data_IF_150247812660
#
_entry.id   IF_150247812660
#
_cell.length_a   1.000
_cell.length_b   1.000
_cell.length_c   1.000
_cell.angle_alpha   90.00
_cell.angle_beta   90.00
_cell.angle_gamma   90.00
#
_symmetry.space_group_name_H-M   'P 1'
#
loop_
_entity.id
_entity.type
_entity.pdbx_description
1 polymer ?
#
# COMPACT_ATOMS: atom_id res chain seq x y z
N UNK A 1 18.94 -5.32 23.43
CA UNK A 1 18.50 -4.95 21.81
C UNK A 1 17.18 -5.60 21.81
N UNK A 2 16.23 -5.59 20.75
CA UNK A 2 14.90 -6.39 20.60
C UNK A 2 14.97 -7.95 20.34
N UNK A 3 16.31 -8.48 20.03
CA UNK A 3 16.34 -9.47 19.86
C UNK A 3 15.51 -11.04 19.46
N UNK A 4 14.94 -9.95 18.11
CA UNK A 4 13.67 -11.46 17.59
C UNK A 4 14.13 -12.43 16.97
N UNK A 5 13.88 -14.04 17.13
CA UNK A 5 14.81 -14.50 16.35
C UNK A 5 14.19 -14.91 14.89
N UNK A 6 13.54 -13.90 14.30
CA UNK A 6 13.21 -13.79 12.76
C UNK A 6 12.37 -12.42 12.68
N UNK A 7 12.28 -11.91 11.47
CA UNK A 7 11.26 -10.91 11.13
C UNK A 7 11.31 -11.10 9.79
N UNK A 8 9.78 -10.70 9.30
CA UNK A 8 9.19 -11.17 7.61
C UNK A 8 8.32 -9.86 7.58
N UNK A 9 7.80 -10.03 6.55
CA UNK A 9 7.16 -8.61 5.87
C UNK A 9 5.79 -9.31 5.01
N UNK A 10 4.53 -9.23 5.53
CA UNK A 10 3.60 -9.63 4.66
C UNK A 10 3.03 -8.34 4.09
N UNK A 11 2.56 -8.27 2.86
CA UNK A 11 1.63 -7.02 2.47
C UNK A 11 0.89 -7.32 1.17
N UNK A 12 -0.25 -6.69 1.74
CA UNK A 12 -2.01 -7.19 0.58
C UNK A 12 -1.09 -6.20 -0.78
N UNK A 13 -0.54 -5.45 -1.04
CA UNK A 13 -0.49 -4.55 -1.83
C UNK A 13 1.40 -3.90 -2.35
N UNK A 14 1.79 -4.53 -2.92
CA UNK A 14 3.11 -3.88 -3.60
C UNK A 14 3.65 -3.11 -4.51
N UNK A 15 3.75 -2.35 -5.06
CA UNK A 15 4.35 -1.42 -5.90
C UNK A 15 5.97 -0.87 -5.86
N UNK A 16 6.52 -2.17 -6.85
CA UNK A 16 8.26 -2.26 -7.07
C UNK A 16 8.28 -0.58 -7.52
N UNK A 17 7.86 -0.27 -8.14
CA UNK A 17 8.16 0.59 -9.32
C UNK A 17 8.86 2.21 -8.12
N UNK A 18 8.02 2.16 -6.72
CA UNK A 18 7.99 3.09 -6.09
C UNK A 18 9.45 3.11 -4.66
N UNK A 19 9.96 2.19 -4.67
CA UNK A 19 11.10 2.15 -4.29
C UNK A 19 12.23 2.75 -4.36
N UNK A 20 12.46 3.30 -3.35
CA UNK A 20 13.57 4.07 -3.04
C UNK A 20 14.90 3.39 -1.97
N UNK A 21 14.62 2.38 -1.88
CA UNK A 21 15.43 1.45 -0.86
C UNK A 21 15.00 0.25 -1.29
N UNK A 22 16.00 -0.66 -1.55
CA UNK A 22 16.24 -2.18 -1.06
C UNK A 22 15.82 -2.82 -0.28
N UNK A 23 14.23 -3.33 -0.24
CA UNK A 23 13.89 -4.12 0.81
C UNK A 23 12.75 -4.66 -0.46
N UNK A 24 12.58 -5.83 0.17
CA UNK A 24 11.30 -6.74 -0.54
C UNK A 24 10.75 -7.89 0.28
N UNK A 25 9.04 -7.60 0.57
CA UNK A 25 8.28 -8.60 1.41
C UNK A 25 8.72 -10.12 0.99
N UNK A 26 8.22 -10.68 2.04
CA UNK A 26 8.24 -12.17 2.30
C UNK A 26 7.43 -12.42 1.74
N UNK A 27 6.16 -11.73 1.68
CA UNK A 27 4.67 -12.59 1.34
C UNK A 27 4.09 -11.30 0.23
N UNK A 28 3.82 -11.48 -0.92
CA UNK A 28 3.17 -10.41 -1.52
C UNK A 28 1.37 -10.54 -2.23
N UNK A 29 -0.05 -9.87 -1.31
CA UNK A 29 -0.82 -10.76 -2.28
C UNK A 29 -0.94 -10.32 -3.77
N UNK A 30 -0.82 -8.80 -3.98
CA UNK A 30 -1.20 -8.03 -5.20
C UNK A 30 0.19 -6.73 -5.35
N UNK A 31 0.60 -7.49 -6.48
CA UNK A 31 1.65 -6.32 -7.47
C UNK A 31 0.87 -5.85 -8.11
N UNK A 32 1.28 -4.33 -7.64
CA UNK A 32 0.36 -3.33 -8.27
C UNK A 32 0.85 -2.22 -9.11
N UNK A 33 0.39 -1.22 -10.11
CA UNK A 33 1.33 -0.42 -10.60
C UNK A 33 0.90 0.92 -9.68
N UNK A 34 2.17 2.11 -10.28
CA UNK A 34 2.01 3.30 -9.37
C UNK A 34 0.81 4.44 -9.70
N UNK A 35 -0.40 3.52 -8.96
CA UNK A 35 -1.34 4.72 -8.85
C UNK A 35 -2.10 4.68 -7.92
N UNK A 36 -2.68 6.07 -7.29
CA UNK A 36 -2.94 6.41 -5.86
C UNK A 36 -4.05 6.00 -5.53
N UNK A 37 -4.36 4.52 -4.95
CA UNK A 37 -4.94 4.00 -4.32
C UNK A 37 -5.83 4.12 -2.61
N UNK A 38 -6.94 3.95 -2.65
CA UNK A 38 -7.92 3.78 -1.54
C UNK A 38 -8.30 2.58 -1.31
N UNK A 39 -9.29 2.76 0.32
CA UNK A 39 -9.94 1.45 0.31
C UNK A 39 -9.32 0.69 1.03
N UNK A 40 -10.19 -0.30 1.98
CA UNK A 40 -9.39 -1.03 2.36
C UNK A 40 -8.74 -1.03 3.42
N UNK A 41 -8.75 0.10 4.24
CA UNK A 41 -7.57 0.74 5.17
C UNK A 41 -7.09 1.70 4.69
N UNK A 42 -6.78 1.81 3.64
CA UNK A 42 -5.76 2.76 2.43
C UNK A 42 -6.49 4.17 2.60
N UNK A 43 -6.11 5.64 2.74
CA UNK A 43 -6.81 6.39 3.06
C UNK A 43 -6.78 7.68 1.87
N UNK A 44 -7.17 8.65 1.87
CA UNK A 44 -6.80 9.87 1.35
C UNK A 44 -7.56 10.91 2.62
N UNK A 45 -6.80 11.78 3.14
CA UNK A 45 -7.53 12.96 4.14
C UNK A 45 -8.06 12.08 4.98
N UNK A 46 -7.87 10.55 5.57
CA UNK A 46 -8.81 10.44 6.65
C UNK A 46 -10.04 9.82 5.56
N UNK A 47 -10.29 9.96 4.71
CA UNK A 47 -11.32 8.83 4.23
C UNK A 47 -11.06 7.92 3.04
N UNK A 48 -12.16 7.27 2.59
CA UNK A 48 -11.98 5.58 2.31
C UNK A 48 -12.00 4.71 2.50
N UNK A 49 -11.39 4.84 3.81
CA UNK A 49 -11.10 2.91 4.59
C UNK A 49 -11.86 2.66 4.83
N UNK A 50 -13.34 2.62 5.20
CA UNK A 50 -14.11 1.46 5.17
C UNK A 50 -14.48 0.84 4.06
N UNK A 51 -14.09 1.54 2.53
CA UNK A 51 -14.31 0.74 1.29
C UNK A 51 -14.06 -0.50 1.47
N UNK A 52 -15.42 -1.82 1.01
CA UNK A 52 -14.80 -3.19 1.30
C UNK A 52 -13.68 -3.73 -0.01
N UNK A 53 -13.38 -2.76 -0.74
CA UNK A 53 -12.31 -2.86 -2.14
C UNK A 53 -11.30 -1.87 -2.01
N UNK A 54 -10.41 -2.25 -3.21
CA UNK A 54 -9.29 -1.05 -3.16
C UNK A 54 -9.41 -0.13 -4.06
N UNK A 55 -9.52 0.38 -4.80
CA UNK A 55 -9.88 1.59 -6.13
C UNK A 55 -8.72 2.46 -6.39
N UNK A 56 -8.76 2.77 -7.65
CA UNK A 56 -7.84 4.13 -8.04
C UNK A 56 -8.62 5.55 -7.70
N UNK A 57 -8.31 6.56 -6.52
CA UNK A 57 -8.85 7.40 -6.40
C UNK A 57 -8.74 8.81 -7.81
N UNK A 58 -9.51 9.29 -8.53
CA UNK A 58 -9.77 9.97 -9.74
C UNK A 58 -9.07 11.33 -9.05
N UNK A 59 -8.28 11.89 -10.17
CA UNK A 59 -7.39 13.15 -10.34
C UNK A 59 -7.97 13.86 -10.00
N UNK A 60 -9.23 14.79 -10.06
CA UNK A 60 -10.10 15.38 -10.01
C UNK A 60 -10.39 15.28 -8.48
N UNK A 61 -10.40 14.63 -7.58
CA UNK A 61 -10.41 14.81 -6.03
C UNK A 61 -8.88 15.31 -5.17
N UNK A 62 -8.15 15.38 -6.15
CA UNK A 62 -7.00 15.49 -5.00
C UNK A 62 -6.17 16.58 -6.04
N UNK A 63 -5.79 16.81 -7.03
CA UNK A 63 -5.78 18.02 -8.24
C UNK A 63 -6.45 19.45 -7.66
N UNK A 64 -6.17 20.20 -7.61
CA UNK A 64 -6.70 21.76 -7.19
C UNK A 64 -6.33 22.36 -7.82
#
# INVERSE_FOLDING_TARGET
EREAASVKIATLLDKPEGRVVEIEADYTCFTIPNEFVVGYGLDYKENYRNLPYIGVLKEEVYSN
#
